data_IF_623669544412
#
_entry.id   IF_623669544412
#
_cell.length_a   1.000
_cell.length_b   1.000
_cell.length_c   1.000
_cell.angle_alpha   90.00
_cell.angle_beta   90.00
_cell.angle_gamma   90.00
#
_symmetry.space_group_name_H-M   'P 1'
#
loop_
_entity.id
_entity.type
_entity.pdbx_description
1 polymer ?
#
# COMPACT_ATOMS: atom_id res chain seq x y z
N UNK A 1 -0.54 36.20 -1.03
CA UNK A 1 -2.07 36.46 -1.06
C UNK A 1 -2.12 37.81 -0.31
N UNK A 2 -2.86 38.75 -0.34
CA UNK A 2 -3.24 40.13 0.26
C UNK A 2 -4.21 39.92 1.28
N UNK A 3 -3.90 40.44 2.50
CA UNK A 3 -4.61 40.30 3.85
C UNK A 3 -6.05 40.92 3.83
N UNK A 4 -6.68 40.65 2.99
CA UNK A 4 -8.14 41.32 2.79
C UNK A 4 -9.16 40.33 3.82
N UNK A 5 -9.73 41.08 4.61
CA UNK A 5 -11.05 40.88 5.44
C UNK A 5 -12.01 39.52 4.94
N UNK A 6 -12.49 39.39 3.54
CA UNK A 6 -12.79 38.46 3.19
C UNK A 6 -12.19 37.17 3.08
N UNK A 7 -10.74 37.27 2.74
CA UNK A 7 -9.55 35.93 2.73
C UNK A 7 -9.30 35.51 4.09
N UNK A 8 -9.54 36.53 5.41
CA UNK A 8 -9.91 36.35 6.69
C UNK A 8 -10.99 35.44 7.17
N UNK A 9 -11.84 36.14 6.54
CA UNK A 9 -13.49 35.20 7.11
C UNK A 9 -13.48 34.11 6.14
N UNK A 10 -12.71 33.16 5.64
CA UNK A 10 -12.24 31.86 5.16
C UNK A 10 -11.44 31.57 6.04
N UNK A 11 -10.79 31.59 7.10
CA UNK A 11 -10.47 30.92 7.99
C UNK A 11 -10.99 29.87 8.77
N UNK A 12 -12.28 30.83 8.65
CA UNK A 12 -13.03 30.41 9.77
C UNK A 12 -14.13 29.54 9.46
N UNK A 13 -14.83 29.81 8.01
CA UNK A 13 -15.66 28.84 7.27
C UNK A 13 -15.45 27.82 6.85
N UNK A 14 -15.08 26.26 7.51
CA UNK A 14 -14.23 25.10 6.50
C UNK A 14 -15.37 24.64 6.00
N UNK A 15 -16.39 25.09 5.51
CA UNK A 15 -16.86 24.29 4.77
C UNK A 15 -17.29 24.62 3.54
N UNK A 16 -16.12 26.13 2.92
CA UNK A 16 -16.21 26.79 1.74
C UNK A 16 -14.71 27.08 1.31
N UNK A 17 -14.14 26.46 0.19
CA UNK A 17 -13.35 27.20 -0.33
C UNK A 17 -13.10 28.76 -1.04
N UNK A 18 -12.58 29.69 -1.37
CA UNK A 18 -12.71 30.92 -1.75
C UNK A 18 -11.52 30.66 -2.93
N UNK A 19 -12.59 30.62 -4.50
CA UNK A 19 -11.75 30.22 -5.68
C UNK A 19 -11.26 31.77 -5.90
N UNK A 20 -11.99 32.75 -5.75
CA UNK A 20 -11.73 34.39 -6.28
C UNK A 20 -12.49 34.97 -5.11
N UNK A 21 -11.29 35.67 -4.80
CA UNK A 21 -11.73 37.19 -3.49
C UNK A 21 -12.38 38.37 -4.18
N UNK A 22 -13.40 39.12 -4.11
CA UNK A 22 -13.27 40.64 -4.54
C UNK A 22 -12.68 41.82 -4.55
N UNK A 23 -11.89 41.46 -3.53
CA UNK A 23 -10.87 42.73 -3.92
C UNK A 23 -9.23 42.20 -4.36
N UNK A 24 -8.92 40.83 -4.25
CA UNK A 24 -7.70 40.74 -5.17
C UNK A 24 -8.26 39.76 -6.66
N UNK A 25 -9.70 39.81 -7.32
CA UNK A 25 -9.64 39.88 -8.45
C UNK A 25 -10.36 40.48 -9.31
N UNK A 26 -10.45 42.11 -8.64
CA UNK A 26 -11.61 42.81 -9.44
C UNK A 26 -12.35 42.39 -9.79
N UNK A 27 -12.88 41.16 -9.26
CA UNK A 27 -14.66 40.93 -9.44
C UNK A 27 -15.54 41.66 -8.72
N UNK A 28 -16.90 41.77 -8.62
CA UNK A 28 -17.32 42.36 -8.28
C UNK A 28 -18.30 41.47 -6.94
N UNK A 29 -18.05 40.01 -6.95
CA UNK A 29 -18.47 39.25 -6.35
C UNK A 29 -17.35 38.21 -5.74
N UNK A 30 -17.54 37.73 -4.35
CA UNK A 30 -16.76 36.71 -4.22
C UNK A 30 -16.84 35.21 -4.94
N UNK A 31 -16.60 34.20 -5.42
CA UNK A 31 -17.31 33.08 -5.63
C UNK A 31 -16.36 32.16 -4.69
N UNK A 32 -17.62 31.38 -3.98
CA UNK A 32 -17.38 30.43 -3.21
C UNK A 32 -17.54 29.01 -3.86
N UNK A 33 -16.91 27.79 -3.50
CA UNK A 33 -17.59 26.27 -3.67
C UNK A 33 -17.06 25.85 -2.54
N UNK A 34 -18.52 25.28 -2.25
CA UNK A 34 -18.46 23.89 -1.27
C UNK A 34 -17.12 23.12 -1.27
N UNK A 35 -16.50 23.13 -0.29
CA UNK A 35 -15.43 21.75 -0.28
C UNK A 35 -16.64 20.54 -0.58
N UNK A 36 -15.29 19.92 -1.65
CA UNK A 36 -16.42 18.66 -1.54
C UNK A 36 -16.00 17.95 -0.43
N UNK A 37 -17.08 17.31 -0.33
CA UNK A 37 -17.21 15.95 1.14
C UNK A 37 -16.75 14.81 0.62
N UNK A 38 -16.67 13.79 1.41
CA UNK A 38 -15.91 11.90 0.49
C UNK A 38 -16.95 11.71 -0.27
N UNK A 39 -18.09 11.81 0.05
CA UNK A 39 -19.30 10.86 -1.05
C UNK A 39 -19.04 11.82 -2.31
N UNK A 40 -18.90 13.25 -2.10
CA UNK A 40 -18.59 13.82 -3.41
C UNK A 40 -17.82 13.77 -4.24
N UNK A 41 -16.60 13.30 -3.69
CA UNK A 41 -14.99 13.10 -4.33
C UNK A 41 -15.24 11.40 -4.98
N UNK A 42 -15.76 10.36 -4.17
CA UNK A 42 -15.77 9.39 -5.03
C UNK A 42 -16.81 9.27 -6.49
N UNK A 43 -18.05 9.95 -6.02
CA UNK A 43 -18.69 9.96 -7.27
C UNK A 43 -18.29 10.89 -8.39
N UNK A 44 -17.46 11.97 -8.64
CA UNK A 44 -17.15 12.64 -9.60
C UNK A 44 -16.00 11.73 -10.00
N UNK A 45 -15.35 10.89 -8.95
CA UNK A 45 -13.74 9.70 -9.45
C UNK A 45 -14.97 8.64 -10.78
N UNK A 46 -16.68 8.27 -10.00
CA UNK A 46 -17.29 7.26 -10.86
C UNK A 46 -17.56 8.08 -11.96
N UNK A 47 -18.09 9.05 -11.91
CA UNK A 47 -18.45 10.43 -13.44
C UNK A 47 -17.56 10.45 -13.91
N UNK A 48 -15.97 10.77 -13.67
CA UNK A 48 -15.30 11.53 -14.76
C UNK A 48 -14.50 9.34 -15.18
N UNK A 49 -14.73 8.08 -14.90
CA UNK A 49 -14.31 7.10 -15.26
C UNK A 49 -13.02 6.97 -14.64
N UNK A 50 -12.38 8.11 -13.88
CA UNK A 50 -11.11 7.38 -12.92
C UNK A 50 -11.01 5.96 -12.51
N UNK A 51 -12.13 5.73 -11.43
CA UNK A 51 -12.15 4.87 -10.64
C UNK A 51 -12.66 3.57 -11.54
N UNK A 52 -13.58 3.71 -12.38
CA UNK A 52 -14.09 2.58 -13.57
C UNK A 52 -12.36 2.28 -14.48
N UNK A 53 -11.87 2.96 -14.89
CA UNK A 53 -11.08 2.73 -15.79
C UNK A 53 -9.48 1.98 -14.97
N UNK A 54 -9.07 2.52 -13.65
CA UNK A 54 -8.28 1.66 -12.77
C UNK A 54 -8.88 0.69 -12.41
N UNK A 55 -10.01 0.46 -12.81
CA UNK A 55 -10.36 -1.08 -12.08
C UNK A 55 -10.46 -2.03 -13.05
N UNK A 56 -11.02 -1.61 -14.44
CA UNK A 56 -10.85 -2.20 -15.95
C UNK A 56 -9.25 -2.21 -16.55
N UNK A 57 -8.43 -1.71 -16.37
CA UNK A 57 -7.26 -1.38 -16.72
C UNK A 57 -6.32 -2.63 -15.63
N UNK A 58 -7.21 -3.03 -14.31
CA UNK A 58 -6.60 -3.54 -13.65
C UNK A 58 -6.40 -5.13 -14.10
N UNK A 59 -8.02 -4.87 -14.63
CA UNK A 59 -8.12 -6.88 -14.91
C UNK A 59 -7.94 -6.54 -16.28
N UNK A 60 -7.78 -5.98 -17.01
CA UNK A 60 -6.89 -6.46 -18.73
C UNK A 60 -5.55 -6.84 -18.36
N UNK A 61 -4.99 -5.99 -17.36
CA UNK A 61 -3.12 -6.09 -17.02
C UNK A 61 -3.34 -7.91 -16.60
N UNK A 62 -4.21 -8.12 -15.74
CA UNK A 62 -4.06 -9.88 -15.14
C UNK A 62 -4.41 -10.79 -16.46
N UNK A 63 -5.07 -10.26 -17.27
CA UNK A 63 -5.11 -11.16 -18.32
C UNK A 63 -4.20 -11.37 -18.99
N UNK A 64 -3.40 -10.04 -19.33
CA UNK A 64 -2.51 -9.94 -20.70
C UNK A 64 -1.63 -11.29 -19.98
N UNK A 65 -1.10 -10.58 -18.65
CA UNK A 65 -0.19 -11.43 -17.68
C UNK A 65 -0.57 -13.09 -17.59
N UNK A 66 -1.63 -13.55 -17.55
CA UNK A 66 -2.17 -14.94 -17.53
C UNK A 66 -1.94 -15.66 -19.06
N UNK A 67 -2.64 -14.65 -19.95
CA UNK A 67 -2.07 -14.96 -21.11
C UNK A 67 -0.65 -15.38 -21.56
N UNK A 68 0.11 -14.46 -21.56
CA UNK A 68 1.60 -14.32 -21.16
C UNK A 68 2.08 -15.86 -20.54
N UNK A 69 2.15 -15.49 -19.29
CA UNK A 69 2.19 -16.85 -18.64
C UNK A 69 1.69 -18.04 -19.32
N UNK A 70 0.50 -18.34 -20.14
CA UNK A 70 0.71 -19.72 -20.67
C UNK A 70 1.28 -19.65 -21.83
N UNK A 71 1.40 -18.87 -22.65
CA UNK A 71 2.14 -18.95 -23.81
C UNK A 71 3.62 -19.50 -23.52
N UNK A 72 4.17 -18.68 -21.94
CA UNK A 72 5.39 -18.64 -22.24
C UNK A 72 6.33 -19.94 -21.08
N UNK A 73 5.04 -20.71 -20.60
CA UNK A 73 4.93 -21.72 -19.66
C UNK A 73 5.60 -22.51 -19.72
N UNK A 74 5.49 -23.26 -21.44
CA UNK A 74 6.83 -24.55 -22.32
C UNK A 74 8.09 -24.15 -22.50
N UNK A 75 8.63 -22.28 -22.39
CA UNK A 75 9.81 -21.74 -22.65
C UNK A 75 10.43 -22.31 -21.97
N UNK A 76 12.32 -23.02 -22.32
CA UNK A 76 13.26 -23.23 -21.81
C UNK A 76 13.98 -22.16 -20.79
N UNK A 77 13.56 -20.69 -21.62
CA UNK A 77 14.07 -19.33 -20.89
C UNK A 77 12.73 -19.11 -19.46
N UNK A 78 13.33 -18.93 -18.62
CA UNK A 78 12.56 -18.17 -17.88
C UNK A 78 12.39 -16.39 -17.57
N UNK A 79 13.14 -16.35 -18.51
CA UNK A 79 13.06 -14.66 -18.73
C UNK A 79 12.94 -14.45 -20.21
N UNK A 80 12.34 -13.29 -20.32
CA UNK A 80 11.87 -13.16 -21.83
C UNK A 80 11.79 -11.73 -21.49
N UNK A 81 12.55 -10.96 -22.86
CA UNK A 81 12.70 -9.90 -23.05
C UNK A 81 11.71 -9.31 -23.89
N UNK A 82 11.01 -8.24 -23.86
CA UNK A 82 10.22 -7.40 -25.05
C UNK A 82 11.19 -6.01 -25.44
N UNK A 83 12.30 -6.18 -25.53
CA UNK A 83 12.94 -4.56 -25.55
C UNK A 83 12.19 -3.52 -26.36
N UNK A 84 11.34 -3.66 -27.31
CA UNK A 84 10.78 -2.78 -28.49
C UNK A 84 9.84 -2.12 -27.08
N UNK A 85 9.27 -2.74 -26.47
CA UNK A 85 8.21 -1.94 -25.45
C UNK A 85 8.61 -1.66 -24.45
N UNK A 86 9.93 -1.83 -23.19
CA UNK A 86 10.24 -1.94 -22.77
C UNK A 86 9.89 -2.98 -21.10
N UNK A 87 9.83 -4.01 -21.98
CA UNK A 87 8.62 -4.67 -20.96
C UNK A 87 9.52 -5.88 -21.06
N UNK A 88 9.89 -6.52 -19.43
CA UNK A 88 10.62 -8.01 -19.19
C UNK A 88 8.95 -9.02 -18.46
N UNK A 89 9.11 -10.32 -19.19
CA UNK A 89 8.05 -11.21 -18.65
C UNK A 89 9.09 -12.35 -18.07
N UNK A 90 8.84 -12.50 -17.20
CA UNK A 90 9.79 -13.69 -15.63
C UNK A 90 8.73 -14.33 -14.83
N UNK A 91 9.44 -15.69 -14.99
CA UNK A 91 9.00 -16.97 -14.04
C UNK A 91 10.55 -16.40 -13.04
N UNK A 92 9.90 -15.94 -11.65
CA UNK A 92 10.94 -16.00 -10.04
C UNK A 92 10.46 -16.99 -9.03
N UNK A 93 11.32 -17.40 -8.40
CA UNK A 93 11.22 -18.34 -7.52
C UNK A 93 10.91 -17.67 -6.08
N UNK A 94 9.94 -17.87 -6.24
CA UNK A 94 9.15 -17.36 -4.45
C UNK A 94 9.34 -18.15 -3.31
N UNK A 95 10.34 -18.68 -2.45
CA UNK A 95 10.29 -19.10 -0.63
C UNK A 95 9.11 -18.94 -0.22
N UNK A 96 8.57 -19.96 0.35
CA UNK A 96 7.24 -19.50 1.47
C UNK A 96 8.18 -19.90 2.30
N UNK A 97 8.60 -19.32 3.12
CA UNK A 97 8.90 -19.64 4.62
C UNK A 97 7.68 -19.78 5.67
N UNK A 98 8.11 -20.67 6.75
CA UNK A 98 7.37 -20.53 8.21
C UNK A 98 8.46 -19.60 9.17
N UNK A 99 8.33 -19.01 9.65
CA UNK A 99 8.71 -17.91 10.49
C UNK A 99 8.87 -18.84 12.46
N UNK A 100 9.68 -19.09 13.05
CA UNK A 100 9.55 -18.58 14.11
C UNK A 100 9.72 -17.90 14.62
N UNK A 101 8.68 -16.91 15.03
CA UNK A 101 8.85 -15.80 15.82
C UNK A 101 9.37 -15.53 16.92
N UNK A 102 9.06 -16.85 17.83
CA UNK A 102 9.42 -16.96 19.36
C UNK A 102 10.83 -17.16 19.73
N UNK A 103 11.38 -17.52 19.19
CA UNK A 103 13.00 -18.20 18.82
C UNK A 103 13.50 -16.92 17.91
N UNK A 104 12.83 -16.17 17.35
CA UNK A 104 13.91 -15.24 16.55
C UNK A 104 13.59 -13.68 17.74
N UNK A 105 12.18 -13.97 18.73
CA UNK A 105 12.12 -12.67 19.29
C UNK A 105 12.94 -12.97 20.86
N UNK A 106 13.06 -13.72 20.71
CA UNK A 106 14.10 -14.20 22.36
C UNK A 106 15.82 -14.19 22.05
N UNK A 107 15.97 -14.20 20.37
CA UNK A 107 17.44 -13.81 19.90
C UNK A 107 17.60 -12.18 20.35
N UNK A 108 16.16 -11.62 19.28
CA UNK A 108 16.40 -10.43 19.41
C UNK A 108 16.29 -9.64 20.87
N UNK A 109 16.06 -10.56 22.05
CA UNK A 109 16.06 -9.73 23.50
C UNK A 109 17.82 -10.00 23.66
N UNK A 110 18.11 -11.32 23.61
CA UNK A 110 19.85 -11.62 23.89
C UNK A 110 20.55 -10.63 23.03
N UNK A 111 20.40 -9.92 22.02
CA UNK A 111 20.79 -9.06 21.38
C UNK A 111 20.58 -7.44 21.46
N UNK A 112 20.03 -7.46 22.61
CA UNK A 112 19.19 -5.93 22.84
C UNK A 112 18.69 -5.03 21.97
N UNK A 113 17.68 -5.96 20.40
CA UNK A 113 16.83 -5.14 19.92
C UNK A 113 15.56 -5.75 19.84
N UNK A 114 14.99 -6.61 20.56
CA UNK A 114 13.34 -6.84 20.60
C UNK A 114 12.74 -5.44 20.73
N UNK A 115 12.87 -4.63 21.96
CA UNK A 115 12.36 -3.44 21.78
C UNK A 115 12.21 -2.40 20.41
N UNK A 116 13.59 -2.17 19.87
CA UNK A 116 13.47 -1.10 18.83
C UNK A 116 12.15 -1.82 17.92
N UNK A 117 12.41 -3.31 17.14
CA UNK A 117 11.99 -3.50 16.16
C UNK A 117 10.68 -4.44 16.77
N UNK A 118 10.00 -4.65 17.42
CA UNK A 118 9.00 -5.81 18.07
C UNK A 118 7.81 -4.52 17.69
N UNK A 119 6.89 -5.25 17.22
CA UNK A 119 5.45 -4.58 17.26
C UNK A 119 4.54 -5.79 17.44
N UNK A 120 3.01 -6.01 18.07
CA UNK A 120 2.44 -6.78 18.87
C UNK A 120 1.65 -6.98 17.40
N UNK A 121 1.44 -8.39 17.15
CA UNK A 121 0.42 -9.24 16.56
C UNK A 121 -1.01 -9.18 16.64
N UNK A 122 -1.30 -7.87 16.00
CA UNK A 122 -2.88 -7.96 16.91
C UNK A 122 -4.04 -9.39 16.09
N UNK A 123 -2.97 -9.78 15.42
CA UNK A 123 -3.81 -10.77 14.53
C UNK A 123 -3.83 -12.41 15.23
N UNK A 124 -2.81 -12.13 16.19
CA UNK A 124 -2.58 -13.27 17.33
C UNK A 124 -3.14 -13.34 18.62
N UNK A 125 -2.95 -11.54 19.12
CA UNK A 125 -3.53 -11.29 20.36
C UNK A 125 -5.56 -11.91 19.97
N UNK A 126 -5.66 -11.05 19.23
CA UNK A 126 -7.37 -11.07 18.93
C UNK A 126 -7.96 -12.51 19.20
N UNK A 127 -7.06 -14.03 18.89
CA UNK A 127 -7.25 -14.95 19.40
C UNK A 127 -7.54 -15.44 20.71
N UNK A 128 -7.32 -14.55 21.37
CA UNK A 128 -7.34 -14.58 23.00
C UNK A 128 -7.72 -13.46 23.60
N UNK A 129 -9.15 -13.94 24.27
CA UNK A 129 -9.80 -12.34 24.59
C UNK A 129 -9.11 -11.79 26.04
N UNK A 130 -8.66 -12.87 27.09
CA UNK A 130 -7.87 -11.98 27.87
C UNK A 130 -6.49 -11.29 27.86
N UNK A 131 -5.71 -11.50 26.64
CA UNK A 131 -4.85 -11.14 26.24
C UNK A 131 -5.12 -9.38 25.71
N UNK A 132 -6.31 -9.72 24.65
CA UNK A 132 -7.22 -8.06 24.11
C UNK A 132 -7.56 -7.05 25.10
N UNK A 133 -7.59 -7.81 26.33
CA UNK A 133 -8.53 -6.94 27.49
C UNK A 133 -7.21 -6.24 27.95
N UNK A 134 -6.35 -6.82 28.35
CA UNK A 134 -5.03 -6.32 29.29
C UNK A 134 -4.20 -5.25 27.99
N UNK A 135 -4.58 -5.31 26.60
CA UNK A 135 -3.67 -4.43 25.59
C UNK A 135 -4.59 -3.54 25.60
N UNK A 136 -6.11 -3.11 26.00
CA UNK A 136 -6.56 -2.41 25.41
C UNK A 136 -6.28 -1.18 26.27
N UNK A 137 -5.46 -0.69 27.33
CA UNK A 137 -4.60 0.35 27.83
C UNK A 137 -3.08 0.95 27.61
N UNK A 138 -3.10 -0.23 26.30
CA UNK A 138 -1.80 0.01 25.36
C UNK A 138 -2.16 0.74 24.37
N UNK A 139 -3.26 0.42 23.72
CA UNK A 139 -3.72 0.84 22.28
C UNK A 139 -3.19 2.65 22.19
N UNK A 140 -2.56 2.52 20.73
CA UNK A 140 -2.13 4.21 20.95
C UNK A 140 -3.47 4.43 20.01
N UNK A 141 -3.47 5.62 19.22
CA UNK A 141 -4.45 6.58 18.45
C UNK A 141 -4.61 5.70 16.87
N UNK A 142 -6.14 5.50 17.04
CA UNK A 142 -6.85 4.55 16.28
C UNK A 142 -6.37 5.28 14.60
N UNK A 143 -6.07 4.34 13.84
CA UNK A 143 -5.37 4.89 11.95
C UNK A 143 -6.60 4.87 11.16
N UNK A 144 -6.85 5.12 10.54
CA UNK A 144 -8.12 4.65 9.11
C UNK A 144 -7.60 4.78 7.94
N UNK A 145 -8.33 4.23 6.91
CA UNK A 145 -8.26 4.18 5.94
C UNK A 145 -9.59 4.08 5.16
N UNK A 146 -10.07 4.60 4.29
CA UNK A 146 -11.29 4.68 3.20
C UNK A 146 -11.07 3.28 2.14
N UNK A 147 -12.44 3.16 2.89
CA UNK A 147 -13.11 2.21 1.49
C UNK A 147 -14.34 2.39 0.54
N UNK A 148 -14.20 2.52 -0.31
CA UNK A 148 -15.27 2.44 -1.45
C UNK A 148 -16.05 1.61 -0.89
N UNK A 149 -17.41 1.70 -1.18
CA UNK A 149 -17.85 0.32 -1.11
C UNK A 149 -19.81 0.47 -2.40
N UNK A 150 -19.80 0.01 -3.16
CA UNK A 150 -20.81 0.26 -4.57
C UNK A 150 -22.27 -0.52 -4.34
N UNK A 151 -23.32 0.07 -4.85
CA UNK A 151 -24.41 -0.78 -5.02
C UNK A 151 -24.18 -1.07 -6.63
N UNK A 152 -25.36 -1.27 -6.52
CA UNK A 152 -25.65 -2.57 -7.62
C UNK A 152 -25.36 -1.14 -9.05
N UNK A 153 -26.04 -0.12 -9.06
CA UNK A 153 -25.86 0.99 -10.19
C UNK A 153 -24.32 1.24 -10.58
N UNK A 154 -22.98 1.46 -9.19
CA UNK A 154 -22.11 1.58 -9.28
C UNK A 154 -21.09 0.29 -9.50
N UNK A 155 -21.75 -1.14 -9.28
CA UNK A 155 -21.01 -2.31 -9.75
C UNK A 155 -21.30 -2.33 -11.53
N UNK A 156 -22.49 -2.16 -11.80
CA UNK A 156 -22.67 -1.71 -13.23
C UNK A 156 -21.32 -0.81 -14.14
N UNK A 157 -21.55 0.22 -13.81
CA UNK A 157 -20.12 1.11 -13.80
C UNK A 157 -18.84 0.83 -13.60
N UNK A 158 -18.78 -0.09 -12.73
CA UNK A 158 -17.26 -0.72 -12.48
C UNK A 158 -17.23 -2.20 -13.46
N UNK A 159 -17.80 -2.53 -14.35
CA UNK A 159 -18.00 -3.65 -14.74
C UNK A 159 -17.03 -3.71 -15.52
N UNK A 160 -16.01 -4.83 -15.66
CA UNK A 160 -15.13 -4.62 -16.12
C UNK A 160 -15.40 -5.14 -17.86
N UNK A 161 -15.19 -4.38 -19.18
CA UNK A 161 -15.51 -5.21 -20.54
C UNK A 161 -15.07 -6.03 -20.86
N UNK A 162 -15.68 -7.34 -21.28
CA UNK A 162 -14.82 -8.37 -21.98
C UNK A 162 -13.82 -7.73 -22.94
N UNK A 163 -13.01 -8.35 -22.35
CA UNK A 163 -11.67 -8.16 -23.11
C UNK A 163 -10.96 -9.34 -23.51
N UNK A 164 -11.48 -9.71 -24.66
CA UNK A 164 -10.73 -10.66 -26.26
C UNK A 164 -8.97 -10.23 -26.31
N UNK A 165 -8.48 -11.58 -26.09
CA UNK A 165 -7.52 -11.15 -26.40
C UNK A 165 -6.78 -12.98 -26.94
N UNK A 166 -7.51 -13.56 -27.50
CA UNK A 166 -7.44 -15.00 -28.02
C UNK A 166 -6.55 -14.73 -29.55
N UNK A 167 -6.00 -15.16 -30.07
CA UNK A 167 -4.69 -15.51 -31.09
C UNK A 167 -3.93 -14.10 -30.94
N UNK A 168 -3.55 -13.64 -29.71
CA UNK A 168 -2.52 -12.22 -29.74
C UNK A 168 -1.67 -12.56 -29.48
N UNK A 169 -0.52 -12.05 -30.55
CA UNK A 169 1.47 -12.65 -30.59
C UNK A 169 1.52 -11.89 -29.22
N UNK A 170 2.65 -12.50 -28.56
CA UNK A 170 3.35 -12.24 -27.73
C UNK A 170 4.35 -10.81 -27.52
N UNK A 171 4.63 -10.13 -28.48
CA UNK A 171 4.57 -8.49 -29.13
C UNK A 171 3.89 -7.70 -28.88
N UNK A 172 2.53 -8.24 -29.53
CA UNK A 172 1.10 -7.36 -29.06
C UNK A 172 0.54 -7.41 -27.56
N UNK A 173 0.90 -8.25 -26.75
CA UNK A 173 0.50 -8.38 -25.65
C UNK A 173 1.47 -7.34 -25.16
N UNK A 174 2.97 -7.78 -24.93
CA UNK A 174 4.10 -6.55 -24.31
C UNK A 174 3.56 -5.20 -24.88
N UNK A 175 3.45 -4.56 -26.32
CA UNK A 175 2.57 -3.49 -26.54
C UNK A 175 2.00 -3.11 -25.43
N UNK A 176 0.75 -3.35 -26.00
CA UNK A 176 -0.79 -3.35 -25.14
C UNK A 176 -0.17 -3.83 -23.19
N UNK A 177 0.59 -4.25 -22.43
CA UNK A 177 1.26 -3.92 -21.73
C UNK A 177 1.56 -2.69 -21.20
N UNK A 178 2.85 -2.53 -21.82
CA UNK A 178 3.30 -1.37 -21.50
C UNK A 178 2.50 0.24 -21.70
N UNK A 179 1.59 0.05 -22.56
CA UNK A 179 0.68 1.55 -22.87
C UNK A 179 -0.30 1.56 -21.53
N UNK A 180 -0.78 0.20 -21.10
CA UNK A 180 -1.92 0.04 -19.93
C UNK A 180 -1.62 0.25 -18.64
N UNK A 181 0.02 -0.37 -18.32
CA UNK A 181 0.54 -0.16 -17.37
C UNK A 181 1.14 1.76 -17.19
N UNK A 182 1.42 2.15 -18.02
CA UNK A 182 1.60 3.38 -17.94
C UNK A 182 0.33 4.38 -17.60
N UNK A 183 -0.98 4.37 -18.13
CA UNK A 183 -2.49 4.36 -17.56
C UNK A 183 -2.54 4.25 -16.60
N UNK A 184 -2.16 3.28 -15.90
CA UNK A 184 -2.41 2.04 -14.75
C UNK A 184 -1.84 3.34 -13.80
N UNK A 185 -0.87 3.83 -13.70
CA UNK A 185 0.00 4.58 -12.91
C UNK A 185 -0.83 6.10 -12.65
N UNK A 186 -0.92 6.53 -13.73
CA UNK A 186 -1.84 7.77 -13.56
C UNK A 186 -2.88 7.81 -13.17
N UNK A 187 -3.64 6.84 -13.10
CA UNK A 187 -5.41 6.38 -12.54
C UNK A 187 -5.15 6.19 -11.05
N UNK A 188 -4.14 5.39 -10.68
CA UNK A 188 -3.95 4.76 -9.56
C UNK A 188 -3.17 6.04 -8.64
N UNK A 189 -2.19 7.20 -9.14
CA UNK A 189 -1.67 8.36 -8.37
C UNK A 189 -3.20 9.21 -8.31
N UNK A 190 -3.88 9.46 -9.28
CA UNK A 190 -5.17 10.38 -8.85
C UNK A 190 -6.25 9.46 -7.97
N UNK A 191 -6.30 8.65 -8.11
CA UNK A 191 -6.93 7.82 -7.03
C UNK A 191 -6.48 8.28 -5.54
N UNK A 192 -5.39 7.97 -5.77
CA UNK A 192 -4.55 7.77 -4.18
C UNK A 192 -4.94 9.31 -3.74
N UNK A 193 -4.32 10.39 -4.41
CA UNK A 193 -4.64 11.67 -4.06
C UNK A 193 -6.14 11.86 -3.58
N UNK A 194 -7.05 11.20 -3.96
CA UNK A 194 -8.85 11.56 -4.05
C UNK A 194 -8.63 10.52 -2.59
N UNK A 195 -8.04 9.76 -2.09
CA UNK A 195 -7.75 8.87 -1.04
C UNK A 195 -7.54 9.75 0.22
N UNK A 196 -6.52 10.66 -0.23
CA UNK A 196 -6.05 11.08 1.15
C UNK A 196 -7.04 12.62 1.30
N UNK A 197 -7.93 12.75 0.52
CA UNK A 197 -8.67 14.14 0.52
C UNK A 197 -9.97 13.96 1.53
N UNK A 198 -9.96 12.36 0.64
CA UNK A 198 -11.82 12.28 1.55
C UNK A 198 -11.11 11.60 3.03
N UNK A 199 -10.33 11.43 3.06
CA UNK A 199 -9.20 11.21 5.08
C UNK A 199 -9.59 12.02 5.74
N UNK A 200 -9.35 13.60 5.05
CA UNK A 200 -9.51 14.47 5.77
C UNK A 200 -10.63 15.04 6.12
N UNK A 201 -11.57 14.81 5.38
CA UNK A 201 -13.13 14.96 5.13
C UNK A 201 -13.83 14.96 6.89
N UNK A 202 -14.05 16.24 7.30
CA UNK A 202 -14.82 16.19 8.72
C UNK A 202 -15.76 15.52 8.72
N UNK A 203 -17.34 15.14 7.77
CA UNK A 203 -17.86 14.63 7.78
C UNK A 203 -18.00 13.02 7.52
N UNK A 204 -16.86 12.70 6.75
CA UNK A 204 -16.70 11.05 7.24
C UNK A 204 -15.87 10.82 8.30
N UNK A 205 -15.37 11.43 9.06
CA UNK A 205 -14.73 11.70 9.94
C UNK A 205 -15.84 11.44 11.29
N UNK A 206 -16.84 12.54 11.20
CA UNK A 206 -17.77 12.24 11.93
C UNK A 206 -18.93 10.69 11.77
N UNK A 207 -19.18 10.87 10.74
CA UNK A 207 -20.57 9.60 10.56
C UNK A 207 -20.36 8.60 10.22
N UNK A 208 -18.76 8.31 10.12
CA UNK A 208 -17.76 7.33 9.61
C UNK A 208 -18.39 6.27 7.94
N UNK A 209 -19.42 6.98 7.63
CA UNK A 209 -19.60 6.33 6.03
C UNK A 209 -20.86 7.86 5.64
N UNK A 210 -20.60 7.48 4.63
CA UNK A 210 -20.78 9.05 3.63
C UNK A 210 -22.10 8.15 2.57
N UNK A 211 -22.67 8.47 2.23
CA UNK A 211 -23.48 7.40 1.02
C UNK A 211 -23.56 8.55 -0.17
N UNK A 212 -23.89 8.12 -1.47
CA UNK A 212 -23.62 9.01 -2.67
C UNK A 212 -24.53 7.94 -3.71
N UNK A 213 -24.38 8.33 -5.23
CA UNK A 213 -25.28 7.93 -6.33
C UNK A 213 -25.06 6.74 -6.88
N UNK A 214 -23.87 6.25 -6.76
CA UNK A 214 -22.95 4.98 -6.75
C UNK A 214 -22.93 4.00 -5.56
N UNK A 215 -22.71 4.25 -4.73
CA UNK A 215 -22.72 3.59 -3.45
C UNK A 215 -22.12 4.55 -2.11
N UNK A 216 -21.20 4.06 -1.47
CA UNK A 216 -21.11 4.65 -0.13
C UNK A 216 -19.39 4.53 0.30
N UNK A 217 -18.70 5.62 0.79
CA UNK A 217 -17.46 5.86 1.26
C UNK A 217 -17.61 5.61 2.93
N UNK A 218 -16.55 4.52 3.30
CA UNK A 218 -16.74 4.34 4.42
C UNK A 218 -15.05 4.20 5.17
N UNK A 219 -15.16 5.16 6.39
CA UNK A 219 -14.14 5.17 7.02
C UNK A 219 -13.76 4.01 8.12
N UNK A 220 -12.57 2.71 7.61
CA UNK A 220 -12.38 1.79 8.30
C UNK A 220 -11.10 2.18 9.11
N UNK A 221 -11.39 0.97 10.53
CA UNK A 221 -10.36 1.17 11.21
C UNK A 221 -9.03 0.57 10.93
N UNK A 222 -8.15 0.84 10.47
CA UNK A 222 -6.75 -0.02 11.12
C UNK A 222 -6.51 -1.29 12.03
N UNK A 223 -5.97 -2.48 12.05
CA UNK A 223 -5.48 -3.13 13.62
C UNK A 223 -4.96 -1.98 13.91
N UNK A 224 -5.22 -2.15 15.56
CA UNK A 224 -4.59 -1.58 16.77
C UNK A 224 -3.15 -1.50 16.33
N UNK A 225 -2.76 -0.51 17.09
CA UNK A 225 -0.87 -0.29 17.31
C UNK A 225 -0.62 -0.02 18.78
N UNK A 226 0.51 -0.58 19.22
CA UNK A 226 0.34 -0.53 20.64
C UNK A 226 1.91 0.33 21.12
N UNK A 227 1.48 0.71 22.15
CA UNK A 227 2.91 1.19 22.51
C UNK A 227 3.65 0.18 23.65
N UNK A 228 4.91 -0.57 22.44
CA UNK A 228 5.29 -1.45 23.27
C UNK A 228 6.53 -1.51 23.89
N UNK A 229 6.96 0.29 24.45
CA UNK A 229 7.60 0.80 25.72
C UNK A 229 6.70 0.00 27.04
N UNK A 230 5.47 0.95 26.81
CA UNK A 230 4.87 0.74 28.00
C UNK A 230 4.18 -0.60 28.39
N UNK A 231 4.03 -1.77 27.28
CA UNK A 231 3.99 -2.96 27.49
C UNK A 231 5.19 -3.47 27.86
N UNK A 232 6.18 -3.42 27.84
CA UNK A 232 7.81 -3.93 28.38
C UNK A 232 7.40 -3.83 29.76
N UNK A 233 7.53 -2.65 29.96
CA UNK A 233 7.52 -1.96 31.61
C UNK A 233 6.52 -2.56 32.20
N UNK A 234 5.25 -2.41 32.04
CA UNK A 234 4.39 -3.27 33.06
C UNK A 234 4.01 -4.52 33.08
N UNK A 235 4.31 -5.81 31.74
CA UNK A 235 3.97 -7.15 31.27
C UNK A 235 5.00 -8.36 30.86
N UNK A 236 6.44 -6.82 30.47
CA UNK A 236 7.94 -7.84 31.00
C UNK A 236 8.02 -7.84 29.04
N UNK A 237 8.89 -8.53 29.19
CA UNK A 237 10.10 -8.98 27.98
C UNK A 237 8.87 -10.26 27.31
N UNK A 238 8.87 -11.08 28.82
CA UNK A 238 7.79 -12.58 28.07
C UNK A 238 6.97 -12.25 27.13
N UNK A 239 5.81 -11.49 27.49
CA UNK A 239 5.00 -11.15 26.59
C UNK A 239 5.18 -10.89 25.17
N UNK A 240 6.44 -9.33 25.32
CA UNK A 240 6.58 -9.45 23.90
C UNK A 240 7.62 -10.62 23.08
N UNK A 241 7.86 -11.85 23.62
CA UNK A 241 8.33 -12.45 22.83
C UNK A 241 7.44 -13.65 22.10
N UNK A 242 6.46 -13.58 23.09
CA UNK A 242 5.49 -14.35 23.05
C UNK A 242 4.32 -14.10 21.65
N UNK A 243 3.73 -12.53 21.72
CA UNK A 243 3.18 -12.05 21.45
C UNK A 243 3.45 -11.11 20.18
N UNK A 244 4.44 -10.73 20.45
CA UNK A 244 5.44 -9.56 19.47
C UNK A 244 5.73 -10.50 17.88
N UNK A 245 5.61 -9.50 16.92
CA UNK A 245 6.17 -9.80 15.30
C UNK A 245 7.65 -8.66 15.47
N UNK A 246 8.55 -9.32 14.86
CA UNK A 246 9.28 -7.97 14.50
C UNK A 246 8.68 -7.36 12.90
N UNK A 247 9.45 -6.01 13.39
CA UNK A 247 9.19 -5.02 11.82
C UNK A 247 9.89 -5.54 11.06
N UNK A 248 9.93 -6.40 9.77
CA UNK A 248 10.84 -6.30 8.53
C UNK A 248 11.44 -5.31 8.67
N UNK A 249 10.89 -3.97 8.37
CA UNK A 249 12.07 -2.54 7.50
C UNK A 249 12.75 -2.34 8.77
N UNK A 250 12.34 -2.57 10.31
CA UNK A 250 13.35 -1.64 11.24
C UNK A 250 14.43 -3.24 11.19
N UNK A 251 14.21 -4.34 11.02
CA UNK A 251 15.11 -5.70 10.82
C UNK A 251 15.86 -5.06 9.57
N UNK A 252 15.51 -4.90 8.95
CA UNK A 252 16.19 -4.66 7.34
C UNK A 252 17.31 -3.34 7.88
N UNK A 253 17.04 -2.63 8.32
CA UNK A 253 18.01 -0.96 8.46
C UNK A 253 18.25 -1.85 9.54
N UNK A 254 18.50 -2.51 10.66
CA UNK A 254 19.73 -3.20 11.61
C UNK A 254 20.46 -4.03 10.97
N UNK A 255 20.04 -4.81 10.27
CA UNK A 255 21.10 -5.34 8.83
C UNK A 255 21.78 -5.15 8.14
N UNK A 256 21.52 -3.61 7.55
CA UNK A 256 22.25 -2.62 6.89
C UNK A 256 23.25 -1.48 7.43
N UNK A 257 22.74 -1.43 8.83
CA UNK A 257 23.64 -1.10 9.65
C UNK A 257 24.88 -2.19 10.23
N UNK A 258 25.03 -3.70 9.65
CA UNK A 258 25.51 -4.23 10.84
C UNK A 258 25.38 -4.60 12.02
N UNK A 259 24.51 -4.19 12.40
CA UNK A 259 24.38 -4.81 14.22
C UNK A 259 24.18 -6.19 14.20
N UNK A 260 23.40 -6.30 13.41
CA UNK A 260 23.72 -7.96 13.30
C UNK A 260 23.30 -8.59 11.36
N UNK A 261 23.43 -9.87 11.22
CA UNK A 261 23.61 -10.36 10.13
C UNK A 261 22.34 -11.14 9.47
N UNK A 262 22.13 -11.08 8.40
CA UNK A 262 20.99 -11.48 7.66
C UNK A 262 21.01 -13.40 8.59
N UNK A 263 22.07 -13.43 8.29
CA UNK A 263 22.35 -15.22 8.44
C UNK A 263 21.72 -15.64 10.17
N UNK A 264 21.93 -14.52 10.98
CA UNK A 264 21.25 -14.45 12.02
C UNK A 264 19.90 -14.18 12.30
N UNK A 265 18.58 -13.82 11.07
CA UNK A 265 17.54 -13.98 11.00
C UNK A 265 17.10 -14.94 10.67
N UNK A 266 18.19 -15.90 9.46
CA UNK A 266 17.62 -16.71 8.24
C UNK A 266 17.78 -17.89 9.19
N UNK A 267 18.31 -18.21 9.90
CA UNK A 267 18.34 -19.31 11.03
C UNK A 267 16.57 -19.88 11.44
N UNK A 268 16.22 -18.82 12.04
CA UNK A 268 14.50 -19.02 12.17
C UNK A 268 13.51 -18.99 11.16
N UNK A 269 13.82 -18.96 10.27
CA UNK A 269 13.30 -19.22 8.82
C UNK A 269 13.18 -20.78 7.92
N UNK A 270 11.99 -21.73 8.08
CA UNK A 270 11.87 -22.60 7.62
C UNK A 270 11.24 -22.65 6.46
N UNK A 271 12.18 -23.26 5.22
CA UNK A 271 11.67 -22.93 3.72
C UNK A 271 10.72 -24.13 3.85
N UNK A 272 9.37 -23.82 3.62
CA UNK A 272 8.00 -24.95 3.76
C UNK A 272 7.84 -24.80 1.99
N UNK A 273 8.22 -24.30 1.24
CA UNK A 273 7.25 -24.35 -0.42
C UNK A 273 8.49 -23.49 -1.09
N UNK A 274 8.38 -23.68 -2.36
CA UNK A 274 9.03 -22.72 -3.63
C UNK A 274 7.76 -22.70 -4.79
N UNK A 275 7.21 -21.79 -4.63
CA UNK A 275 6.08 -21.21 -5.70
C UNK A 275 6.99 -20.78 -7.05
N UNK A 276 6.88 -20.68 -8.09
CA UNK A 276 6.94 -20.08 -9.11
C UNK A 276 5.76 -18.97 -9.23
N UNK A 277 6.50 -17.80 -9.40
CA UNK A 277 5.37 -16.86 -9.48
C UNK A 277 5.82 -15.78 -11.49
N UNK A 278 5.12 -15.96 -12.17
CA UNK A 278 5.04 -15.07 -13.01
C UNK A 278 4.93 -13.58 -12.82
N UNK A 279 6.10 -12.83 -13.40
CA UNK A 279 5.92 -11.56 -13.09
C UNK A 279 6.02 -10.61 -14.45
N UNK A 280 5.10 -10.18 -15.23
CA UNK A 280 5.62 -8.81 -15.94
C UNK A 280 5.74 -7.62 -15.56
N UNK A 281 6.84 -6.93 -15.98
CA UNK A 281 6.74 -5.10 -15.57
C UNK A 281 8.09 -4.53 -16.29
N UNK A 282 8.13 -3.28 -16.38
CA UNK A 282 9.08 -3.36 -17.06
C UNK A 282 10.87 -3.37 -17.30
N UNK A 283 10.92 -3.09 -18.01
CA UNK A 283 12.79 -3.06 -17.49
C UNK A 283 13.78 -2.42 -17.31
N UNK A 284 13.36 -1.20 -17.47
CA UNK A 284 13.49 -0.14 -16.59
C UNK A 284 13.40 -0.46 -14.80
N UNK A 285 12.46 -0.99 -14.84
CA UNK A 285 11.87 -1.23 -13.13
C UNK A 285 12.91 -2.80 -12.94
N UNK A 286 12.28 -3.66 -13.71
CA UNK A 286 13.53 -4.55 -13.31
C UNK A 286 15.49 -4.05 -12.87
N UNK A 287 16.01 -3.22 -13.91
CA UNK A 287 16.94 -2.73 -13.42
C UNK A 287 16.91 -1.85 -12.17
N UNK A 288 16.15 -0.87 -12.04
CA UNK A 288 16.45 -0.48 -10.90
C UNK A 288 16.47 -1.21 -9.75
N UNK A 289 15.49 -2.41 -9.52
CA UNK A 289 15.50 -3.33 -8.33
C UNK A 289 16.92 -3.93 -8.36
N UNK A 290 16.89 -4.24 -9.58
CA UNK A 290 18.37 -4.91 -9.52
C UNK A 290 19.51 -4.17 -9.20
N UNK A 291 19.83 -2.64 -9.49
CA UNK A 291 20.69 -2.13 -8.69
C UNK A 291 20.87 -1.62 -7.43
N UNK A 292 19.57 -1.46 -6.88
CA UNK A 292 18.83 -1.58 -5.30
C UNK A 292 19.67 -2.41 -4.92
N UNK A 293 19.43 -3.78 -5.35
CA UNK A 293 19.61 -4.75 -4.30
C UNK A 293 21.23 -5.58 -4.34
N UNK A 294 21.98 -4.78 -5.72
CA UNK A 294 23.28 -4.30 -5.91
C UNK A 294 24.19 -3.73 -4.73
N UNK A 295 23.72 -2.58 -4.31
CA UNK A 295 24.04 -1.69 -3.79
C UNK A 295 24.15 -2.25 -2.15
N UNK A 296 22.58 -2.82 -2.08
CA UNK A 296 22.44 -3.24 -0.43
C UNK A 296 23.16 -3.94 -0.16
N UNK A 297 23.47 -5.05 -1.12
CA UNK A 297 24.27 -6.45 -0.98
C UNK A 297 25.78 -6.00 -0.76
N UNK A 298 26.42 -4.53 -1.40
CA UNK A 298 27.32 -3.82 -1.12
C UNK A 298 27.93 -3.32 0.40
N UNK A 299 26.56 -2.20 0.96
CA UNK A 299 26.70 -1.75 1.94
C UNK A 299 26.85 -2.87 3.16
N UNK A 300 26.05 -3.94 2.99
CA UNK A 300 25.97 -5.04 3.88
C UNK A 300 27.22 -5.33 3.66
N UNK A 301 27.96 -6.32 2.75
CA UNK A 301 29.14 -6.71 3.04
C UNK A 301 30.29 -5.75 3.42
N UNK A 302 30.25 -4.31 3.39
CA UNK A 302 31.05 -3.30 3.89
C UNK A 302 31.33 -3.18 5.10
N UNK A 303 29.89 -2.96 6.07
CA UNK A 303 29.86 -3.15 7.31
C UNK A 303 29.53 -4.55 8.09
N UNK A 304 29.80 -5.59 7.29
CA UNK A 304 30.17 -6.65 7.93
C UNK A 304 31.82 -6.65 8.36
N UNK A 305 32.54 -5.70 6.79
CA UNK A 305 33.79 -5.73 7.45
C UNK A 305 34.52 -5.34 8.30
N UNK A 306 33.31 -4.06 8.40
CA UNK A 306 34.39 -3.12 9.42
C UNK A 306 33.63 -3.07 10.99
N UNK A 307 32.66 -4.44 11.66
CA UNK A 307 32.19 -5.27 12.42
C UNK A 307 33.25 -5.75 13.24
#
# INVERSE_FOLDING_TARGET
MKNCENCRFNSDRSEFDLKKCKKCSRTDRAYFEPIPNAASIMEGLMKDGTYPSLNNIKSRLKTIQKTMEKELSGSESKRHEFSRYNVVAKFVPKKINSIDYEGLNEFLYNVGLLLPVVKIDHKQVKKDQEVLDILECYQLEPTYYVKPNFNKKGKELNQADPFEIEGWSLDHLAGTYSNLNSQLEHYKFDYEKAKLAMLECKELLQDKKLSHEFGSVSLIANDPLYNVPAINEELGEDFLIKYGKPDTDKLDYFITKGTISKRDIEQFKTVTDIRLDFIVMELDKERRMLEMLHNKTIRTGLNLMRA
#
